data_IF_175742361195
#
_entry.id   IF_175742361195
#
_cell.length_a   1.000
_cell.length_b   1.000
_cell.length_c   1.000
_cell.angle_alpha   90.00
_cell.angle_beta   90.00
_cell.angle_gamma   90.00
#
_symmetry.space_group_name_H-M   'P 1'
#
loop_
_entity.id
_entity.type
_entity.pdbx_description
1 polymer ?
#
# COMPACT_ATOMS: atom_id res chain seq x y z
N UNK A 1 13.27 37.03 15.13
CA UNK A 1 13.78 35.95 14.72
C UNK A 1 13.11 34.90 15.30
N UNK A 2 13.11 35.20 16.51
CA UNK A 2 12.01 33.79 17.01
C UNK A 2 10.59 33.73 16.44
N UNK A 3 9.78 34.54 16.42
CA UNK A 3 8.98 34.47 16.09
C UNK A 3 8.43 33.70 14.75
N UNK A 4 9.17 33.38 13.81
CA UNK A 4 9.47 32.47 12.40
C UNK A 4 9.63 31.26 12.37
N UNK A 5 10.44 30.92 13.74
CA UNK A 5 10.66 29.37 14.01
C UNK A 5 9.29 28.70 14.34
N UNK A 6 8.65 29.37 15.27
CA UNK A 6 7.68 28.99 15.81
C UNK A 6 6.28 28.79 14.92
N UNK A 7 6.13 29.30 14.17
CA UNK A 7 5.37 29.57 12.84
C UNK A 7 5.57 28.64 11.66
N UNK A 8 6.98 27.98 11.49
CA UNK A 8 7.49 26.72 11.38
C UNK A 8 6.64 25.98 11.65
N UNK A 9 7.23 25.68 12.70
CA UNK A 9 6.99 24.53 13.91
C UNK A 9 4.93 24.03 13.79
N UNK A 10 4.90 25.08 14.21
CA UNK A 10 3.32 25.02 13.99
C UNK A 10 2.78 24.40 12.61
N UNK A 11 3.17 24.75 11.80
CA UNK A 11 3.05 24.18 10.37
C UNK A 11 3.08 22.90 10.42
N UNK A 12 4.86 22.66 10.45
CA UNK A 12 4.98 21.42 10.00
C UNK A 12 4.44 20.39 11.06
N UNK A 13 4.00 20.59 12.37
CA UNK A 13 2.85 19.99 13.30
C UNK A 13 1.66 19.80 12.75
N UNK A 14 1.26 21.21 12.11
CA UNK A 14 -0.12 20.53 11.21
C UNK A 14 0.11 19.53 10.08
N UNK A 15 0.98 19.77 10.02
CA UNK A 15 1.05 19.14 8.31
C UNK A 15 1.43 17.09 9.08
N UNK A 16 1.90 16.98 9.84
CA UNK A 16 2.61 15.66 10.41
C UNK A 16 0.81 15.68 11.28
N UNK A 17 0.06 16.44 11.78
CA UNK A 17 -1.38 16.14 12.08
C UNK A 17 -1.89 15.59 11.21
N UNK A 18 -2.51 15.96 9.84
CA UNK A 18 -2.80 16.11 8.75
C UNK A 18 -2.64 14.77 8.03
N UNK A 19 -1.69 14.06 8.39
CA UNK A 19 -0.94 12.77 7.71
C UNK A 19 -1.13 12.12 8.58
N UNK A 20 -1.32 12.18 9.77
CA UNK A 20 -2.00 10.93 10.96
C UNK A 20 -3.40 10.47 10.67
N UNK A 21 -3.77 11.85 10.32
CA UNK A 21 -5.53 11.64 10.54
C UNK A 21 -6.19 10.83 9.06
N UNK A 22 -5.11 11.44 7.73
CA UNK A 22 -5.02 10.61 6.72
C UNK A 22 -4.90 9.47 6.72
N UNK A 23 -3.87 8.75 7.65
CA UNK A 23 -3.28 7.29 7.21
C UNK A 23 -4.28 6.47 8.51
N UNK A 24 -5.20 6.87 9.34
CA UNK A 24 -6.27 6.87 10.79
C UNK A 24 -7.43 6.71 9.48
N UNK A 25 -7.87 7.68 8.87
CA UNK A 25 -8.76 7.38 7.82
C UNK A 25 -8.84 6.15 6.86
N UNK A 26 -7.73 6.02 6.16
CA UNK A 26 -7.57 4.98 5.36
C UNK A 26 -7.63 3.87 5.68
N UNK A 27 -6.78 3.79 6.79
CA UNK A 27 -6.60 2.29 8.05
C UNK A 27 -8.53 1.69 8.42
N UNK A 28 -9.24 2.99 8.57
CA UNK A 28 -10.59 3.00 9.06
C UNK A 28 -11.25 2.63 7.24
N UNK A 29 -11.10 3.20 6.17
CA UNK A 29 -11.76 2.51 5.42
C UNK A 29 -11.42 1.24 4.59
N UNK A 30 -9.97 0.63 5.09
CA UNK A 30 -10.08 -0.56 4.96
C UNK A 30 -10.07 -1.65 5.54
N UNK A 31 -10.14 -1.41 7.07
CA UNK A 31 -11.05 -2.02 7.77
C UNK A 31 -12.20 -2.16 7.74
N UNK A 32 -13.66 -1.43 7.51
CA UNK A 32 -15.27 -1.35 7.12
C UNK A 32 -15.05 -2.11 5.48
N UNK A 33 -14.33 -2.00 4.98
CA UNK A 33 -14.07 -2.44 3.10
C UNK A 33 -14.14 -3.59 3.41
N UNK A 34 -13.37 -4.00 4.15
CA UNK A 34 -12.95 -6.06 4.02
C UNK A 34 -13.26 -6.66 5.18
N UNK A 35 -13.61 -5.46 6.08
CA UNK A 35 -14.39 -6.62 7.42
C UNK A 35 -15.76 -6.26 7.65
N UNK A 36 -16.81 -5.70 7.23
CA UNK A 36 -17.61 -4.92 7.34
C UNK A 36 -18.79 -5.22 6.20
N UNK A 37 -18.17 -4.63 5.23
CA UNK A 37 -18.88 -4.72 4.09
C UNK A 37 -18.41 -6.46 3.09
N UNK A 38 -17.38 -6.98 3.54
CA UNK A 38 -17.11 -7.86 3.21
C UNK A 38 -16.47 -8.48 1.56
N UNK A 39 -15.79 -7.27 0.90
CA UNK A 39 -15.00 -7.09 0.08
C UNK A 39 -14.16 -7.87 -0.15
N UNK A 40 -13.31 -8.46 -0.78
CA UNK A 40 -12.06 -9.19 -1.33
C UNK A 40 -11.06 -8.44 -1.21
N UNK A 41 -11.44 -7.27 -2.15
CA UNK A 41 -10.04 -5.99 -1.93
C UNK A 41 -11.13 -4.75 -1.70
N UNK A 42 -10.00 -3.64 -1.19
CA UNK A 42 -10.13 -2.25 -0.97
C UNK A 42 -10.56 -1.34 -2.32
N UNK A 43 -11.06 -0.78 -2.85
CA UNK A 43 -11.26 -0.05 -4.16
C UNK A 43 -11.04 1.91 -3.29
N UNK A 44 -9.74 1.88 -3.81
CA UNK A 44 -9.13 3.60 -3.90
C UNK A 44 -9.37 4.69 -4.88
N UNK A 45 -10.90 4.73 -5.50
CA UNK A 45 -10.75 5.57 -6.63
C UNK A 45 -10.17 4.84 -8.09
N UNK A 46 -10.58 3.46 -8.24
CA UNK A 46 -10.60 2.88 -9.19
C UNK A 46 -8.57 2.11 -9.05
N UNK A 47 -8.72 1.98 -7.93
CA UNK A 47 -7.13 1.73 -7.60
C UNK A 47 -7.10 0.77 -6.57
N UNK A 48 -6.54 -0.51 -6.18
CA UNK A 48 -6.23 -0.98 -5.39
C UNK A 48 -4.41 -1.58 -4.67
N UNK A 49 -4.49 -2.22 -3.78
CA UNK A 49 -2.96 -2.65 -3.42
C UNK A 49 -2.88 -3.97 -2.96
N UNK A 50 -1.68 -4.26 -3.92
CA UNK A 50 -1.29 -5.79 -3.07
C UNK A 50 0.07 -5.95 -2.64
N UNK A 51 0.37 -6.33 -0.66
CA UNK A 51 1.41 -6.89 -0.45
C UNK A 51 2.00 -8.01 -1.27
N UNK A 52 3.31 -8.48 -2.20
CA UNK A 52 3.45 -9.47 -2.87
C UNK A 52 4.31 -10.88 -1.59
N UNK A 53 3.32 -11.59 -1.46
CA UNK A 53 4.19 -12.61 -0.70
C UNK A 53 4.81 -13.80 -1.40
N UNK A 54 5.00 -14.07 -2.49
CA UNK A 54 5.04 -15.43 -3.29
C UNK A 54 6.24 -14.80 -4.39
N UNK A 55 7.26 -15.42 -4.49
CA UNK A 55 8.61 -15.47 -5.27
C UNK A 55 8.11 -15.56 -6.83
N UNK A 56 6.77 -16.11 -7.40
CA UNK A 56 6.78 -15.90 -8.79
C UNK A 56 6.81 -14.84 -9.76
N UNK A 57 7.22 -13.91 -9.17
CA UNK A 57 7.23 -12.79 -10.15
C UNK A 57 8.78 -12.28 -9.93
N UNK A 58 9.70 -12.81 -9.20
CA UNK A 58 11.02 -13.05 -8.69
C UNK A 58 11.34 -12.05 -10.15
N UNK A 59 12.51 -11.03 -9.67
CA UNK A 59 13.23 -10.20 -10.65
C UNK A 59 12.61 -9.24 -11.41
N UNK A 60 11.11 -9.57 -11.73
CA UNK A 60 10.40 -8.28 -11.85
C UNK A 60 9.49 -7.67 -10.70
N UNK A 61 8.72 -8.70 -9.94
CA UNK A 61 8.12 -8.18 -8.66
C UNK A 61 8.70 -8.86 -7.41
N UNK A 62 9.35 -8.78 -6.38
CA UNK A 62 9.94 -9.21 -5.12
C UNK A 62 9.13 -9.49 -3.93
N UNK A 63 9.24 -10.39 -3.27
CA UNK A 63 8.33 -10.81 -2.16
C UNK A 63 8.68 -9.07 -1.24
N UNK A 64 7.37 -8.65 -0.62
CA UNK A 64 7.30 -7.63 0.37
C UNK A 64 7.47 -6.35 -0.61
N UNK A 65 7.19 -6.41 -2.31
CA UNK A 65 6.76 -4.82 -2.80
C UNK A 65 5.25 -5.00 -2.03
N UNK A 66 5.20 -3.91 -2.85
CA UNK A 66 3.51 -3.54 -3.10
C UNK A 66 3.16 -3.08 -4.28
N UNK A 67 2.16 -3.65 -4.80
CA UNK A 67 1.91 -3.33 -5.96
C UNK A 67 1.09 -2.19 -6.12
N UNK A 68 0.64 -1.41 -7.25
CA UNK A 68 -0.53 -0.69 -7.48
C UNK A 68 -0.93 -1.43 -8.70
N UNK A 69 -2.55 -1.68 -8.41
CA UNK A 69 -3.13 -2.32 -9.65
C UNK A 69 -4.34 -1.47 -10.18
N UNK A 70 -4.76 -1.17 -10.86
CA UNK A 70 -6.27 -0.02 -12.05
C UNK A 70 -6.91 -1.15 -11.97
N UNK A 71 -8.01 -1.36 -11.50
CA UNK A 71 -9.44 -1.96 -11.36
C UNK A 71 -9.94 -1.82 -12.66
N UNK A 72 -10.12 -2.96 -13.53
CA UNK A 72 -11.29 -3.15 -14.41
C UNK A 72 -10.19 -2.30 -15.71
N UNK A 73 -8.89 -2.27 -15.68
CA UNK A 73 -8.51 -1.86 -16.57
C UNK A 73 -8.20 -2.56 -17.75
N UNK A 74 -8.07 -1.70 -19.41
CA UNK A 74 -7.53 -2.89 -20.34
C UNK A 74 -6.61 -3.05 -20.09
N UNK A 75 -5.73 -4.23 -20.63
CA UNK A 75 -4.51 -4.63 -20.34
C UNK A 75 -4.61 -5.63 -21.97
N UNK A 76 -3.23 -5.92 -22.23
CA UNK A 76 -2.63 -6.34 -23.35
C UNK A 76 -1.61 -7.62 -22.79
N UNK A 77 -0.85 -8.37 -24.14
CA UNK A 77 -0.02 -9.23 -23.89
C UNK A 77 1.31 -8.31 -23.36
N UNK A 78 1.90 -9.11 -22.51
CA UNK A 78 3.16 -8.74 -21.65
C UNK A 78 2.75 -8.00 -20.96
N UNK A 79 1.42 -6.84 -20.27
CA UNK A 79 1.30 -6.57 -19.03
C UNK A 79 1.01 -7.77 -17.80
N UNK A 80 1.44 -6.79 -16.77
CA UNK A 80 1.43 -8.00 -15.64
C UNK A 80 -0.57 -7.55 -15.20
N UNK A 81 -1.10 -8.44 -14.66
CA UNK A 81 -2.32 -8.43 -14.20
C UNK A 81 -2.43 -9.49 -12.92
N UNK A 82 -3.46 -8.70 -11.96
CA UNK A 82 -3.80 -9.33 -10.88
C UNK A 82 -4.98 -9.75 -11.17
N UNK A 83 -5.21 -11.78 -10.35
CA UNK A 83 -6.64 -12.11 -10.69
C UNK A 83 -7.15 -13.15 -9.52
N UNK A 84 -8.45 -13.01 -9.40
CA UNK A 84 -8.31 -14.08 -8.15
C UNK A 84 -9.13 -15.59 -8.82
N UNK A 85 -7.94 -16.56 -7.85
CA UNK A 85 -8.43 -17.70 -7.96
C UNK A 85 -9.49 -17.97 -6.49
N UNK A 86 -10.17 -18.46 -6.19
CA UNK A 86 -10.70 -19.03 -5.01
C UNK A 86 -11.18 -17.89 -4.36
N UNK A 87 -10.02 -17.41 -3.22
CA UNK A 87 -9.55 -16.81 -2.12
C UNK A 87 -8.55 -15.77 -1.98
N UNK A 88 -7.59 -16.43 -2.58
CA UNK A 88 -6.15 -15.93 -3.04
C UNK A 88 -6.42 -14.75 -4.55
N UNK A 89 -4.92 -14.38 -4.53
CA UNK A 89 -5.28 -13.17 -5.39
C UNK A 89 -3.53 -13.68 -6.18
N UNK A 90 -3.57 -13.72 -7.21
CA UNK A 90 -2.64 -14.03 -8.20
C UNK A 90 -2.03 -13.07 -9.57
N UNK A 91 -0.70 -12.47 -9.19
CA UNK A 91 -0.58 -11.65 -9.86
C UNK A 91 0.62 -12.61 -11.03
N UNK A 92 0.44 -12.00 -12.32
CA UNK A 92 1.34 -13.01 -12.95
C UNK A 92 0.97 -11.85 -14.55
N UNK A 93 2.33 -12.50 -15.39
CA UNK A 93 1.99 -12.14 -16.73
C UNK A 93 1.34 -12.13 -17.66
N UNK A 94 0.95 -11.72 -18.30
CA UNK A 94 -0.42 -12.12 -19.87
C UNK A 94 0.51 -12.41 -20.93
N UNK A 95 0.90 -13.90 -21.01
CA UNK A 95 1.41 -14.32 -22.13
C UNK A 95 0.43 -14.06 -23.60
N UNK A 96 -0.81 -14.51 -23.62
CA UNK A 96 -1.80 -14.69 -24.63
C UNK A 96 -3.12 -14.28 -24.31
N UNK A 97 -3.64 -13.64 -24.85
CA UNK A 97 -5.19 -13.00 -24.70
C UNK A 97 -5.99 -13.34 -25.85
N UNK A 98 -6.76 -13.95 -25.24
CA UNK A 98 -8.08 -14.59 -26.01
C UNK A 98 -9.52 -13.96 -25.93
N UNK A 99 -10.42 -14.32 -26.81
CA UNK A 99 -11.47 -13.72 -27.11
C UNK A 99 -12.66 -13.86 -25.52
N UNK A 100 -12.00 -15.26 -24.48
CA UNK A 100 -13.08 -15.24 -23.45
C UNK A 100 -12.06 -15.31 -22.03
N UNK A 101 -10.87 -15.71 -22.25
CA UNK A 101 -9.96 -15.51 -21.11
C UNK A 101 -8.56 -14.96 -21.63
N UNK A 102 -7.90 -15.66 -20.39
CA UNK A 102 -6.15 -14.76 -20.60
C UNK A 102 -5.69 -15.90 -20.26
N UNK A 103 -4.20 -15.78 -20.67
CA UNK A 103 -3.05 -17.37 -20.50
C UNK A 103 -2.09 -16.24 -19.82
N UNK A 104 -1.69 -16.85 -18.46
CA UNK A 104 -0.71 -16.40 -17.73
C UNK A 104 0.18 -17.18 -17.07
N UNK A 105 1.53 -16.36 -16.78
CA UNK A 105 2.84 -17.12 -16.44
C UNK A 105 3.56 -16.21 -14.90
N UNK A 106 3.80 -16.73 -14.40
CA UNK A 106 5.33 -15.86 -13.64
C UNK A 106 6.07 -15.99 -13.70
N UNK A 107 6.55 -14.95 -13.88
CA UNK A 107 7.70 -14.60 -14.81
C UNK A 107 9.28 -15.87 -13.92
N UNK A 108 9.12 -16.05 -12.71
CA UNK A 108 9.99 -16.97 -12.23
C UNK A 108 9.50 -18.52 -12.03
N UNK A 109 8.13 -18.83 -12.75
CA UNK A 109 7.07 -19.79 -12.78
C UNK A 109 8.20 -21.08 -14.40
N UNK A 110 8.37 -21.99 -14.19
CA UNK A 110 8.67 -23.07 -15.43
C UNK A 110 7.02 -23.22 -15.92
N UNK A 111 5.75 -23.38 -15.07
CA UNK A 111 4.59 -23.63 -16.00
C UNK A 111 4.30 -22.42 -16.13
N UNK A 112 2.90 -22.87 -17.26
CA UNK A 112 2.26 -21.72 -17.47
C UNK A 112 0.97 -22.18 -16.39
N UNK A 113 0.13 -20.74 -16.50
CA UNK A 113 -1.40 -20.86 -15.21
C UNK A 113 -2.37 -21.46 -16.63
N UNK A 114 -3.53 -22.47 -15.27
CA UNK A 114 -4.15 -22.47 -16.12
C UNK A 114 -5.02 -21.38 -17.06
N UNK A 115 -6.15 -21.55 -17.91
CA UNK A 115 -6.63 -20.33 -18.73
C UNK A 115 -7.56 -19.52 -17.19
N UNK A 116 -7.23 -18.03 -17.58
CA UNK A 116 -8.51 -17.33 -16.14
C UNK A 116 -8.98 -16.80 -17.23
N UNK A 117 -10.71 -16.74 -16.74
CA UNK A 117 -11.28 -16.00 -17.25
C UNK A 117 -11.78 -14.29 -16.86
N UNK A 118 -12.03 -13.50 -18.10
CA UNK A 118 -11.85 -11.74 -17.45
C UNK A 118 -12.66 -11.44 -15.80
N UNK A 119 -13.61 -12.65 -16.17
CA UNK A 119 -14.79 -11.95 -14.75
C UNK A 119 -13.59 -12.15 -13.27
N UNK A 120 -12.56 -13.32 -13.61
CA UNK A 120 -11.53 -13.42 -12.16
C UNK A 120 -10.43 -12.11 -12.07
N UNK A 121 -10.36 -11.15 -13.58
CA UNK A 121 -9.13 -10.37 -13.54
C UNK A 121 -9.85 -9.30 -12.50
N UNK A 122 -8.70 -9.21 -11.64
CA UNK A 122 -8.78 -7.62 -11.06
C UNK A 122 -8.72 -6.61 -11.73
N UNK A 123 -7.43 -6.32 -11.97
CA UNK A 123 -6.87 -5.50 -13.29
C UNK A 123 -5.39 -5.62 -13.43
N UNK A 124 -5.13 -4.58 -14.04
CA UNK A 124 -3.61 -4.55 -14.24
C UNK A 124 -2.75 -3.69 -13.15
N UNK A 125 -1.47 -4.15 -13.28
CA UNK A 125 -0.04 -3.57 -12.47
C UNK A 125 0.10 -2.37 -13.24
N UNK A 126 -0.29 -1.24 -12.57
CA UNK A 126 0.43 -0.53 -12.94
C UNK A 126 1.67 0.38 -12.23
N UNK A 127 1.65 0.18 -10.96
CA UNK A 127 3.75 0.24 -10.31
C UNK A 127 3.46 -0.51 -9.43
N UNK A 128 4.95 -0.61 -9.14
CA UNK A 128 5.57 -1.53 -8.07
C UNK A 128 6.11 -0.53 -7.05
N UNK A 129 6.15 -0.72 -5.64
CA UNK A 129 6.57 -0.16 -4.80
C UNK A 129 7.57 -0.84 -3.99
N UNK A 130 8.72 -0.49 -4.19
CA UNK A 130 9.54 -1.72 -4.00
C UNK A 130 10.11 -1.72 -2.66
N UNK A 131 9.87 -2.79 -1.70
CA UNK A 131 10.36 -2.67 -0.43
C UNK A 131 9.73 -2.67 0.77
N UNK A 132 8.68 -2.35 0.49
CA UNK A 132 7.79 -1.61 1.40
C UNK A 132 7.18 -2.68 2.46
N UNK A 133 7.62 -3.85 2.29
CA UNK A 133 7.05 -4.99 3.21
C UNK A 133 8.47 -4.97 4.26
N UNK A 134 9.74 -3.96 4.12
CA UNK A 134 10.94 -4.46 4.78
C UNK A 134 10.68 -3.39 5.90
N UNK A 135 10.28 -2.15 5.08
CA UNK A 135 9.93 -1.00 5.67
C UNK A 135 9.16 -1.00 6.56
N UNK A 136 7.89 -2.11 6.72
CA UNK A 136 6.65 -2.16 7.51
C UNK A 136 7.61 -3.07 8.77
N UNK A 137 8.16 -4.06 8.67
CA UNK A 137 8.77 -4.80 9.55
C UNK A 137 9.74 -3.93 10.38
N UNK A 138 10.36 -3.19 9.87
CA UNK A 138 11.15 -2.46 10.36
C UNK A 138 10.28 -1.48 11.59
N UNK A 139 9.42 -0.49 10.57
CA UNK A 139 8.46 0.43 11.90
C UNK A 139 7.46 -0.18 13.05
N UNK A 140 7.23 -1.42 12.45
CA UNK A 140 6.14 -2.07 13.27
C UNK A 140 7.01 -3.28 14.30
N UNK A 141 8.45 -2.84 14.40
CA UNK A 141 9.19 -3.77 15.50
C UNK A 141 8.88 -2.79 16.71
N UNK A 142 8.84 -3.67 18.09
CA UNK A 142 8.35 -2.77 19.14
C UNK A 142 9.37 -1.92 19.39
N UNK A 143 10.42 -2.19 19.66
CA UNK A 143 11.36 -0.79 19.90
C UNK A 143 11.40 0.02 19.25
N UNK A 144 11.34 -0.08 18.05
CA UNK A 144 11.32 1.20 17.03
C UNK A 144 9.94 2.08 16.86
N UNK A 145 8.99 0.84 17.34
CA UNK A 145 7.54 1.70 17.68
C UNK A 145 7.34 2.68 18.69
N UNK A 146 7.76 2.02 20.08
CA UNK A 146 8.18 2.63 21.02
C UNK A 146 9.08 4.19 21.14
N UNK A 147 10.11 3.80 20.07
CA UNK A 147 10.97 4.80 20.17
C UNK A 147 10.10 6.44 19.54
N UNK A 148 9.60 6.04 18.57
CA UNK A 148 8.80 6.77 17.67
C UNK A 148 7.78 7.72 18.53
N UNK A 149 6.92 6.74 19.55
CA UNK A 149 5.95 6.93 20.12
C UNK A 149 6.57 8.24 21.33
N UNK A 150 7.72 7.66 21.90
CA UNK A 150 8.51 8.18 22.59
C UNK A 150 9.28 9.66 22.57
N UNK A 151 9.85 9.94 21.23
CA UNK A 151 10.24 10.64 20.47
C UNK A 151 9.52 12.32 20.16
N UNK A 152 7.86 11.38 19.56
CA UNK A 152 6.32 12.42 19.11
C UNK A 152 6.27 13.00 20.67
N UNK A 153 6.10 11.89 22.05
CA UNK A 153 5.77 12.38 23.27
C UNK A 153 6.61 13.60 23.58
N UNK A 154 7.66 13.24 23.66
CA UNK A 154 8.45 14.46 24.23
C UNK A 154 8.81 15.95 23.30
N UNK A 155 8.83 15.37 22.03
CA UNK A 155 8.40 16.37 21.66
C UNK A 155 7.47 17.18 21.32
N UNK A 156 6.35 16.86 21.58
CA UNK A 156 4.72 17.63 22.34
C UNK A 156 5.20 17.99 23.48
N UNK A 157 5.67 17.06 24.46
CA UNK A 157 5.85 17.76 25.88
C UNK A 157 6.81 19.39 26.01
N UNK A 158 7.77 19.43 25.07
CA UNK A 158 9.00 20.31 24.45
C UNK A 158 8.02 21.43 24.30
N UNK A 159 7.31 21.48 23.19
CA UNK A 159 6.54 22.36 22.50
C UNK A 159 5.28 23.40 23.13
N UNK A 160 4.76 22.06 23.99
CA UNK A 160 3.88 22.88 25.09
C UNK A 160 4.20 23.03 26.42
N UNK A 161 5.41 23.51 26.73
CA UNK A 161 5.85 24.02 27.61
C UNK A 161 6.52 25.43 26.95
N UNK A 162 7.14 25.75 26.19
CA UNK A 162 7.70 26.78 25.25
C UNK A 162 6.50 27.40 24.71
N UNK A 163 5.21 27.48 24.54
CA UNK A 163 4.20 27.85 24.13
C UNK A 163 3.50 28.89 25.51
N UNK A 164 3.65 28.06 26.76
CA UNK A 164 3.21 28.65 27.85
C UNK A 164 4.15 29.92 28.29
N UNK A 165 5.78 29.62 28.37
CA UNK A 165 6.97 30.48 28.58
C UNK A 165 6.77 31.83 27.58
N UNK A 166 6.32 31.93 26.17
CA UNK A 166 5.82 33.30 25.63
C UNK A 166 4.75 33.96 25.45
N UNK A 167 3.85 33.53 26.63
CA UNK A 167 2.48 34.08 26.85
C UNK A 167 1.95 34.53 28.46
N UNK A 168 3.63 34.45 29.15
CA UNK A 168 3.62 35.10 30.78
C UNK A 168 4.76 35.92 30.42
#
# INVERSE_FOLDING_TARGET
MFKYKDKILNVFFYILMFIVLLAVFFAVYNFVSLRILKKNYTNFFGYTFFEVASGSMTGTIDIGDVIIVKINDDFKEDDIITYRVSDDFITHRVLKKEDNYVVTKGDSNNNVDNPVKYDMVVGRVVKIIRNVGVWQKVIMTPKVFISILVTFMLFSIYFSKRGRDVNG
#
